data_IF_893837514109
#
_entry.id   IF_893837514109
#
_cell.length_a   1.000
_cell.length_b   1.000
_cell.length_c   1.000
_cell.angle_alpha   90.00
_cell.angle_beta   90.00
_cell.angle_gamma   90.00
#
_symmetry.space_group_name_H-M   'P 1'
#
loop_
_entity.id
_entity.type
_entity.pdbx_description
1 polymer ?
#
# COMPACT_ATOMS: atom_id res chain seq x y z
N UNK A 1 15.29 -1.78 -16.81
CA UNK A 1 16.63 -0.99 -16.99
C UNK A 1 17.02 -0.52 -15.91
N UNK A 2 18.20 -0.41 -16.15
CA UNK A 2 18.74 -0.50 -14.37
C UNK A 2 18.74 1.18 -14.65
N UNK A 3 18.35 2.48 -13.73
CA UNK A 3 18.08 3.35 -13.63
C UNK A 3 19.61 4.38 -12.91
N UNK A 4 20.37 5.15 -13.75
CA UNK A 4 21.47 5.41 -13.23
C UNK A 4 21.61 7.08 -12.81
N UNK A 5 19.91 7.58 -12.90
CA UNK A 5 19.81 8.89 -12.29
C UNK A 5 18.90 8.79 -10.96
N UNK A 6 18.85 9.91 -10.07
CA UNK A 6 17.46 9.29 -9.21
C UNK A 6 16.30 10.38 -10.22
N UNK A 7 16.12 10.99 -10.84
CA UNK A 7 14.85 11.60 -11.30
C UNK A 7 14.32 10.30 -12.19
N UNK A 8 15.32 9.31 -12.84
CA UNK A 8 14.94 7.96 -13.64
C UNK A 8 13.97 6.88 -12.76
N UNK A 9 15.03 7.18 -11.66
CA UNK A 9 14.35 5.77 -10.43
C UNK A 9 12.77 6.87 -9.63
N UNK A 10 12.83 8.11 -9.84
CA UNK A 10 11.87 9.08 -9.54
C UNK A 10 10.38 8.21 -10.35
N UNK A 11 10.83 8.41 -11.57
CA UNK A 11 9.91 7.91 -12.62
C UNK A 11 8.84 6.94 -12.33
N UNK A 12 9.88 5.88 -12.06
CA UNK A 12 9.61 4.77 -11.67
C UNK A 12 9.19 4.42 -10.62
N UNK A 13 9.75 4.51 -9.53
CA UNK A 13 8.43 4.52 -7.89
C UNK A 13 7.09 5.29 -7.70
N UNK A 14 7.54 6.79 -8.52
CA UNK A 14 5.98 7.38 -8.91
C UNK A 14 5.00 6.86 -9.61
N UNK A 15 5.16 6.50 -10.43
CA UNK A 15 4.15 5.30 -11.36
C UNK A 15 3.50 4.34 -10.45
N UNK A 16 4.91 3.38 -9.95
CA UNK A 16 4.49 1.63 -9.27
C UNK A 16 3.81 2.05 -8.09
N UNK A 17 3.93 3.57 -7.34
CA UNK A 17 3.46 3.91 -6.12
C UNK A 17 2.08 4.16 -6.10
N UNK A 18 1.36 4.73 -7.62
CA UNK A 18 0.01 5.12 -7.77
C UNK A 18 -0.74 4.28 -8.35
N UNK A 19 0.29 2.78 -9.31
CA UNK A 19 -0.67 1.81 -9.77
C UNK A 19 -1.07 1.23 -8.64
N UNK A 20 0.06 0.56 -7.44
CA UNK A 20 -0.09 -0.06 -5.93
C UNK A 20 -1.25 0.54 -4.90
N UNK A 21 -1.42 2.27 -4.67
CA UNK A 21 -2.28 2.74 -4.14
C UNK A 21 -3.58 2.41 -4.67
N UNK A 22 -3.91 2.98 -6.28
CA UNK A 22 -4.97 2.61 -6.86
C UNK A 22 -5.91 1.39 -6.88
N UNK A 23 -4.64 0.11 -6.75
CA UNK A 23 -5.15 -1.51 -6.65
C UNK A 23 -5.20 -1.19 -4.74
N UNK A 24 -5.00 -1.11 -3.70
CA UNK A 24 -4.90 -1.48 -2.68
C UNK A 24 -5.89 -0.38 -1.95
N UNK A 25 -6.10 1.06 -2.03
CA UNK A 25 -7.00 1.58 -1.34
C UNK A 25 -8.17 0.95 -1.25
N UNK A 26 -9.34 0.53 -2.68
CA UNK A 26 -10.16 0.13 -2.56
C UNK A 26 -10.36 -0.74 -1.47
N UNK A 27 -9.52 -1.62 -1.69
CA UNK A 27 -9.84 -3.13 -0.25
C UNK A 27 -9.55 -2.13 1.20
N UNK A 28 -8.42 -1.36 1.40
CA UNK A 28 -8.35 -0.56 2.87
C UNK A 28 -9.78 -0.07 3.15
N UNK A 29 -10.66 0.98 2.08
CA UNK A 29 -11.82 1.31 2.16
C UNK A 29 -13.25 0.64 2.78
N UNK A 30 -12.87 -0.99 2.16
CA UNK A 30 -13.98 -1.88 2.30
C UNK A 30 -13.83 -2.22 3.84
N UNK A 31 -12.71 -2.59 4.58
CA UNK A 31 -12.26 -2.63 5.40
C UNK A 31 -12.59 -2.13 6.81
N UNK A 32 -12.24 -0.77 6.50
CA UNK A 32 -12.74 0.63 7.69
C UNK A 32 -13.71 0.43 7.61
N UNK A 33 -14.73 -0.19 6.01
CA UNK A 33 -16.11 0.28 6.40
C UNK A 33 -16.58 -0.83 7.28
N UNK A 34 -16.46 -1.98 7.19
CA UNK A 34 -16.75 -2.97 7.99
C UNK A 34 -16.13 -3.12 9.52
N UNK A 35 -15.13 -2.21 10.01
CA UNK A 35 -14.71 -2.28 11.24
C UNK A 35 -15.32 -1.21 11.84
N UNK A 36 -15.75 -0.24 10.92
CA UNK A 36 -16.79 0.48 11.56
C UNK A 36 -18.25 0.38 12.10
N UNK A 37 -18.96 -0.55 11.35
CA UNK A 37 -19.76 -0.90 11.38
C UNK A 37 -20.07 -2.10 12.06
N UNK A 38 -18.56 -2.78 13.03
CA UNK A 38 -18.87 -3.90 13.61
C UNK A 38 -19.37 -3.62 15.09
N UNK A 39 -20.85 -4.07 15.44
CA UNK A 39 -21.38 -3.90 16.47
C UNK A 39 -20.88 -4.82 17.72
N UNK A 40 -20.01 -5.91 17.44
CA UNK A 40 -19.32 -6.42 18.41
C UNK A 40 -17.72 -5.46 18.90
N UNK A 41 -17.40 -4.45 18.61
CA UNK A 41 -16.67 -4.11 18.60
C UNK A 41 -17.24 -2.68 19.83
N UNK A 42 -16.36 -2.63 21.21
CA UNK A 42 -16.15 -0.96 21.37
C UNK A 42 -15.89 0.09 20.51
N UNK A 43 -15.87 1.33 20.83
CA UNK A 43 -15.83 2.23 20.00
C UNK A 43 -14.13 2.48 19.90
N UNK A 44 -13.44 2.17 21.06
CA UNK A 44 -12.04 2.21 21.27
C UNK A 44 -11.40 0.95 20.33
N UNK A 45 -12.18 -0.22 20.67
CA UNK A 45 -11.98 -1.31 19.57
C UNK A 45 -11.55 -0.92 18.29
N UNK A 46 -12.52 -0.60 17.88
CA UNK A 46 -12.97 0.34 16.76
C UNK A 46 -12.07 0.47 16.39
N UNK A 47 -10.97 2.19 16.93
CA UNK A 47 -10.33 2.90 16.63
C UNK A 47 -8.66 1.78 16.47
N UNK A 48 -8.57 1.21 17.75
CA UNK A 48 -7.29 0.70 17.42
C UNK A 48 -6.93 -0.34 16.25
N UNK A 49 -8.46 -1.23 15.85
CA UNK A 49 -8.41 -2.06 14.27
C UNK A 49 -8.38 -0.97 13.59
N UNK A 50 -8.96 -0.15 13.19
CA UNK A 50 -8.78 1.03 12.08
C UNK A 50 -6.84 1.51 11.86
N UNK A 51 -6.26 2.04 13.03
CA UNK A 51 -4.95 1.86 13.29
C UNK A 51 -4.12 0.53 12.76
N UNK A 52 -4.57 -0.19 12.85
CA UNK A 52 -3.56 -1.51 12.87
C UNK A 52 -3.81 -1.83 11.06
N UNK A 53 -4.89 -1.47 10.85
CA UNK A 53 -5.14 -1.43 9.34
C UNK A 53 -4.72 -0.66 8.22
N UNK A 54 -5.09 0.28 8.83
CA UNK A 54 -3.97 1.43 8.41
C UNK A 54 -2.41 1.24 8.27
N UNK A 55 -2.25 0.32 9.44
CA UNK A 55 -0.65 0.44 9.09
C UNK A 55 -0.04 -0.55 8.33
N UNK A 56 -0.86 -2.26 8.42
CA UNK A 56 -0.83 -3.18 7.60
C UNK A 56 -0.69 -2.52 6.29
N UNK A 57 -1.85 -1.62 5.98
CA UNK A 57 -2.08 -1.10 4.28
C UNK A 57 -0.43 -0.47 3.91
N UNK A 58 0.10 0.41 5.01
CA UNK A 58 1.42 1.39 4.54
C UNK A 58 2.62 0.49 4.33
N UNK A 59 2.49 -0.44 5.19
CA UNK A 59 3.58 -1.75 5.10
C UNK A 59 3.44 -2.33 3.54
N UNK A 60 2.34 -2.85 3.43
CA UNK A 60 2.00 -3.97 2.42
C UNK A 60 2.07 -2.50 1.12
N UNK A 61 1.51 -1.25 0.92
CA UNK A 61 2.30 -0.33 -0.32
C UNK A 61 3.58 -0.28 -0.37
N UNK A 62 4.60 -0.48 0.93
CA UNK A 62 5.59 0.09 0.55
C UNK A 62 6.40 -1.22 0.37
N UNK A 63 6.10 -2.33 0.41
CA UNK A 63 6.44 -3.61 -0.03
C UNK A 63 6.42 -4.21 -1.75
N UNK A 64 4.80 -4.07 -1.70
CA UNK A 64 4.75 -3.97 -3.23
C UNK A 64 5.33 -2.99 -4.60
N UNK A 65 5.68 -1.94 -3.93
CA UNK A 65 6.33 -0.93 -4.31
C UNK A 65 7.74 -1.10 -4.60
N UNK A 66 8.33 -1.64 -3.57
CA UNK A 66 9.84 -2.36 -3.45
C UNK A 66 10.13 -3.23 -4.20
N UNK A 67 8.81 -4.31 -4.37
CA UNK A 67 9.27 -5.70 -5.46
C UNK A 67 9.21 -5.29 -6.74
N UNK A 68 8.37 -4.61 -6.60
CA UNK A 68 8.03 -4.36 -8.18
C UNK A 68 8.86 -3.20 -9.10
N UNK A 69 9.38 -2.55 -8.37
CA UNK A 69 10.55 -1.79 -9.09
C UNK A 69 12.01 -2.58 -8.70
N UNK A 70 11.74 -2.97 -7.95
CA UNK A 70 13.41 -3.93 -8.35
C UNK A 70 13.18 -5.14 -9.38
N UNK A 71 12.16 -5.69 -9.42
CA UNK A 71 11.78 -6.74 -10.21
C UNK A 71 11.72 -5.99 -11.75
N UNK A 72 11.68 -5.25 -11.67
CA UNK A 72 11.60 -4.18 -13.43
C UNK A 72 13.15 -3.73 -13.41
N UNK A 73 14.09 -2.87 -12.32
CA UNK A 73 15.62 -2.95 -12.18
C UNK A 73 16.22 -4.04 -12.92
N UNK A 74 16.11 -5.74 -12.17
CA UNK A 74 16.43 -6.57 -12.22
C UNK A 74 16.24 -7.49 -13.09
N UNK A 75 15.07 -6.74 -14.21
CA UNK A 75 14.43 -7.81 -15.11
C UNK A 75 14.01 -8.80 -14.73
N UNK A 76 13.37 -9.32 -13.39
CA UNK A 76 12.95 -10.44 -13.19
C UNK A 76 11.62 -10.21 -13.60
N UNK A 77 10.78 -11.18 -14.27
CA UNK A 77 9.22 -11.20 -14.01
C UNK A 77 8.59 -12.37 -12.96
#
# INVERSE_FOLDING_TARGET
>A
MVPVTKEELSKMVTQTTREVYEELTPQLIMILEQTKKNEQLSAEQKQDEIMLDMMGFVKSCTNEIMIEVLAEILGID
#
